data_IF_871298335975
#
_entry.id   IF_871298335975
#
_cell.length_a   1.000
_cell.length_b   1.000
_cell.length_c   1.000
_cell.angle_alpha   90.00
_cell.angle_beta   90.00
_cell.angle_gamma   90.00
#
_symmetry.space_group_name_H-M   'P 1'
#
loop_
_entity.id
_entity.type
_entity.pdbx_description
1 polymer ?
#
# COMPACT_ATOMS: atom_id res chain seq x y z
N UNK A 1 -5.79 22.99 -26.77
CA UNK A 1 -6.16 21.79 -27.67
C UNK A 1 -6.26 20.42 -27.23
N UNK A 2 -7.77 19.87 -26.93
CA UNK A 2 -7.82 18.68 -26.44
C UNK A 2 -7.48 17.57 -27.97
N UNK A 3 -6.85 16.55 -26.94
CA UNK A 3 -5.96 15.43 -28.08
C UNK A 3 -7.24 14.45 -27.49
N UNK A 4 -7.53 13.60 -28.87
CA UNK A 4 -8.61 12.84 -29.16
C UNK A 4 -7.60 11.60 -29.12
N UNK A 5 -7.85 10.82 -28.35
CA UNK A 5 -7.07 9.11 -28.48
C UNK A 5 -8.18 8.20 -28.93
N UNK A 6 -7.94 7.70 -29.79
CA UNK A 6 -8.73 6.62 -30.33
C UNK A 6 -8.25 4.92 -29.41
N UNK A 7 -8.89 4.15 -28.97
CA UNK A 7 -8.55 2.88 -28.83
C UNK A 7 -9.45 1.94 -29.19
N UNK A 8 -8.61 0.99 -29.86
CA UNK A 8 -9.59 -0.23 -29.93
C UNK A 8 -9.17 -1.23 -28.64
N UNK A 9 -10.66 -1.90 -28.68
CA UNK A 9 -10.73 -3.31 -27.64
C UNK A 9 -9.74 -3.89 -28.42
N UNK A 10 -8.74 -5.28 -27.84
CA UNK A 10 -8.48 -5.92 -28.33
C UNK A 10 -9.14 -7.41 -27.94
N UNK A 11 -8.92 -8.22 -29.40
CA UNK A 11 -9.96 -8.98 -29.62
C UNK A 11 -10.51 -10.37 -28.37
N UNK A 12 -9.14 -10.48 -28.08
CA UNK A 12 -9.55 -11.29 -26.34
C UNK A 12 -10.41 -10.69 -25.29
N UNK A 13 -10.24 -9.62 -25.27
CA UNK A 13 -11.34 -9.20 -24.62
C UNK A 13 -12.99 -8.70 -24.42
N UNK A 14 -13.07 -8.87 -26.07
CA UNK A 14 -14.58 -8.22 -26.54
C UNK A 14 -15.65 -8.70 -25.62
N UNK A 15 -15.74 -10.54 -25.74
CA UNK A 15 -16.59 -11.13 -25.13
C UNK A 15 -16.54 -10.69 -23.18
N UNK A 16 -15.84 -10.60 -22.47
CA UNK A 16 -15.95 -9.98 -21.37
C UNK A 16 -16.22 -8.68 -20.93
N UNK A 17 -15.96 -7.69 -21.86
CA UNK A 17 -16.44 -6.15 -22.12
C UNK A 17 -17.72 -5.89 -22.64
N UNK A 18 -18.21 -7.26 -23.58
CA UNK A 18 -19.71 -6.96 -24.01
C UNK A 18 -20.63 -7.78 -22.58
N UNK A 19 -19.85 -8.64 -22.20
CA UNK A 19 -20.87 -9.40 -20.40
C UNK A 19 -20.88 -8.13 -19.56
N UNK A 20 -20.00 -7.17 -19.50
CA UNK A 20 -19.94 -6.35 -18.40
C UNK A 20 -20.44 -5.43 -18.94
N UNK A 21 -20.43 -4.40 -19.92
CA UNK A 21 -21.56 -3.68 -20.60
C UNK A 21 -22.87 -3.90 -20.58
N UNK A 22 -23.27 -5.40 -20.72
CA UNK A 22 -24.54 -5.69 -20.71
C UNK A 22 -25.31 -6.63 -19.20
N UNK A 23 -24.49 -6.32 -18.20
CA UNK A 23 -24.96 -6.61 -17.07
C UNK A 23 -25.13 -5.64 -16.29
N UNK A 24 -24.62 -4.41 -16.95
CA UNK A 24 -24.22 -3.21 -16.11
C UNK A 24 -25.37 -2.05 -17.05
N UNK A 25 -25.39 -2.28 -18.25
CA UNK A 25 -26.73 -1.39 -19.48
C UNK A 25 -26.14 -0.67 -20.07
N UNK A 26 -24.62 -0.84 -19.83
CA UNK A 26 -23.77 0.04 -20.10
C UNK A 26 -22.93 -0.01 -21.76
N UNK A 27 -22.54 0.52 -22.64
CA UNK A 27 -21.90 0.86 -23.79
C UNK A 27 -20.69 0.05 -23.69
N UNK A 28 -20.01 -0.61 -24.19
CA UNK A 28 -18.52 -0.89 -24.22
C UNK A 28 -17.46 -0.13 -24.27
N UNK A 29 -17.86 0.87 -24.33
CA UNK A 29 -17.14 2.55 -24.95
C UNK A 29 -17.06 3.16 -23.28
N UNK A 30 -18.27 3.08 -22.45
CA UNK A 30 -18.43 3.11 -20.91
C UNK A 30 -17.94 2.39 -20.08
N UNK A 31 -17.96 0.83 -20.41
CA UNK A 31 -16.77 0.07 -19.52
C UNK A 31 -15.32 0.22 -19.90
N UNK A 32 -14.57 0.70 -20.77
CA UNK A 32 -13.38 0.21 -21.65
C UNK A 32 -13.20 2.16 -20.99
N UNK A 33 -14.01 3.08 -20.86
CA UNK A 33 -13.69 4.26 -20.06
C UNK A 33 -13.31 4.42 -18.66
N UNK A 34 -14.28 3.37 -17.79
CA UNK A 34 -14.13 3.41 -16.28
C UNK A 34 -12.40 2.29 -16.16
N UNK A 35 -12.42 1.32 -16.94
CA UNK A 35 -11.26 0.28 -16.90
C UNK A 35 -9.99 1.55 -17.24
N UNK A 36 -10.05 2.51 -17.93
CA UNK A 36 -8.70 3.38 -18.54
C UNK A 36 -8.76 3.93 -17.38
N UNK A 37 -9.71 4.91 -16.43
CA UNK A 37 -9.79 5.30 -15.47
C UNK A 37 -9.23 5.07 -14.24
N UNK A 38 -9.80 4.08 -13.51
CA UNK A 38 -9.19 3.07 -13.15
C UNK A 38 -7.75 2.73 -13.08
N UNK A 39 -7.22 2.43 -14.16
CA UNK A 39 -5.96 2.23 -14.48
C UNK A 39 -5.06 3.42 -14.38
N UNK A 40 -5.55 4.32 -14.98
CA UNK A 40 -4.95 5.36 -14.80
C UNK A 40 -4.85 6.21 -13.16
N UNK A 41 -5.90 6.18 -12.64
CA UNK A 41 -5.71 6.62 -11.02
C UNK A 41 -4.79 5.73 -10.61
N UNK A 42 -4.43 4.40 -10.89
CA UNK A 42 -3.60 3.57 -9.84
C UNK A 42 -2.30 3.79 -10.80
N UNK A 43 -1.64 3.81 -11.43
CA UNK A 43 -0.56 4.61 -12.13
C UNK A 43 -0.04 5.39 -11.91
N UNK A 44 -0.71 6.86 -11.72
CA UNK A 44 -0.88 8.20 -11.29
C UNK A 44 -0.24 7.89 -10.01
N UNK A 45 -0.89 7.40 -9.16
CA UNK A 45 -0.75 6.81 -7.86
C UNK A 45 1.02 6.21 -7.15
N UNK A 46 0.92 5.59 -8.32
CA UNK A 46 2.23 4.92 -8.43
C UNK A 46 3.71 5.81 -9.21
N UNK A 47 3.33 6.27 -9.82
CA UNK A 47 3.93 7.75 -10.38
C UNK A 47 4.27 8.87 -9.25
N UNK A 48 3.12 9.12 -8.45
CA UNK A 48 3.52 10.04 -7.28
C UNK A 48 4.63 9.64 -6.51
N UNK A 49 4.32 8.44 -5.88
CA UNK A 49 4.93 7.45 -5.23
C UNK A 49 6.51 7.24 -5.61
N UNK A 50 6.74 7.24 -6.93
CA UNK A 50 8.28 6.96 -7.14
C UNK A 50 8.61 9.02 -7.61
N UNK A 51 8.02 9.51 -7.78
CA UNK A 51 8.46 10.84 -7.31
C UNK A 51 9.04 11.28 -6.25
N UNK A 52 8.08 10.71 -4.95
CA UNK A 52 8.55 10.70 -3.23
C UNK A 52 9.74 9.64 -3.15
N UNK A 53 9.96 8.67 -3.90
CA UNK A 53 11.07 8.09 -3.63
C UNK A 53 12.13 8.63 -3.99
N UNK A 54 12.42 9.00 -5.78
CA UNK A 54 13.26 9.91 -6.05
C UNK A 54 14.14 10.88 -4.98
N UNK A 55 12.84 11.73 -4.74
CA UNK A 55 12.90 12.93 -4.16
C UNK A 55 13.76 12.67 -2.50
N UNK A 56 13.58 11.41 -1.89
CA UNK A 56 13.95 10.64 -0.70
C UNK A 56 15.58 10.18 -0.96
N UNK A 57 15.94 10.12 -2.17
CA UNK A 57 17.11 9.39 -2.71
C UNK A 57 18.47 10.55 -3.14
N UNK A 58 17.42 11.55 -3.81
CA UNK A 58 18.14 12.53 -3.60
C UNK A 58 18.69 13.46 -2.29
N UNK A 59 17.78 13.22 -2.08
CA UNK A 59 17.94 13.65 -0.12
C UNK A 59 19.19 12.71 0.65
N UNK A 60 19.43 11.45 0.61
CA UNK A 60 20.82 10.38 0.94
C UNK A 60 21.95 10.85 -0.22
N UNK A 61 21.78 11.13 -1.34
CA UNK A 61 22.84 11.75 -2.00
C UNK A 61 23.15 13.11 -1.21
N UNK A 62 22.63 13.79 -0.96
CA UNK A 62 22.82 15.33 -0.61
C UNK A 62 23.53 15.24 0.79
N UNK A 63 23.92 13.60 1.35
CA UNK A 63 24.51 13.86 2.63
C UNK A 63 23.98 13.94 3.81
N UNK A 64 22.12 14.09 3.99
CA UNK A 64 21.62 14.54 4.55
C UNK A 64 21.39 13.04 5.38
N UNK A 65 22.41 12.55 6.17
CA UNK A 65 22.48 11.30 6.87
C UNK A 65 20.68 10.76 7.76
N UNK A 66 20.35 10.06 7.19
CA UNK A 66 19.49 9.00 8.30
C UNK A 66 20.42 8.87 9.59
N UNK A 67 20.05 9.11 10.51
CA UNK A 67 21.41 9.04 11.87
C UNK A 67 21.82 7.39 11.94
N UNK A 68 22.90 7.41 12.47
CA UNK A 68 23.50 6.33 13.07
C UNK A 68 22.69 5.78 14.23
N UNK A 69 22.32 4.61 14.47
CA UNK A 69 22.27 3.79 15.57
C UNK A 69 20.59 3.23 15.90
N UNK A 70 20.22 2.39 15.42
CA UNK A 70 19.06 1.31 14.94
C UNK A 70 18.75 0.82 16.44
N UNK A 71 19.76 0.54 16.89
CA UNK A 71 19.34 -0.52 18.20
C UNK A 71 18.71 0.34 19.43
N UNK A 72 19.38 1.67 19.80
CA UNK A 72 18.93 2.52 20.56
C UNK A 72 18.29 3.64 20.14
N UNK A 73 17.38 3.78 19.06
CA UNK A 73 16.53 4.85 18.41
C UNK A 73 15.53 4.99 19.37
N UNK A 74 14.83 5.41 19.88
CA UNK A 74 13.76 6.15 20.67
C UNK A 74 13.12 7.37 19.75
N UNK A 75 12.12 6.72 18.58
CA UNK A 75 11.66 7.69 18.48
C UNK A 75 10.48 8.73 18.95
N UNK A 76 10.29 10.27 18.87
CA UNK A 76 9.77 10.50 19.74
C UNK A 76 8.20 10.88 19.41
N UNK A 77 7.95 9.67 19.41
CA UNK A 77 6.34 9.16 19.29
C UNK A 77 5.43 8.90 20.37
N UNK A 78 4.56 9.66 20.48
CA UNK A 78 3.28 9.18 21.53
C UNK A 78 2.90 7.69 21.36
N UNK A 79 2.89 7.09 20.37
CA UNK A 79 2.67 5.60 20.62
C UNK A 79 3.65 4.55 20.39
N UNK A 80 4.12 3.38 20.78
CA UNK A 80 4.99 2.62 21.22
C UNK A 80 5.01 1.32 19.46
N UNK A 81 5.60 1.06 18.92
CA UNK A 81 5.66 0.28 17.98
C UNK A 81 6.40 -1.01 18.27
N UNK A 82 5.27 -2.28 18.39
CA UNK A 82 5.51 -3.29 18.26
C UNK A 82 6.10 -4.22 17.01
N UNK A 83 7.03 -4.95 16.81
CA UNK A 83 6.85 -5.70 15.92
C UNK A 83 6.90 -7.40 16.14
N UNK A 84 5.89 -8.22 15.26
CA UNK A 84 5.70 -9.77 15.66
C UNK A 84 7.25 -10.23 15.54
N UNK A 85 7.54 -11.34 15.88
CA UNK A 85 8.33 -12.32 15.32
C UNK A 85 8.64 -12.72 13.63
N UNK A 86 7.47 -12.89 13.15
CA UNK A 86 6.74 -12.94 11.70
C UNK A 86 7.21 -11.93 11.18
N UNK A 87 6.80 -10.23 11.40
CA UNK A 87 7.05 -9.06 10.82
C UNK A 87 9.16 -8.84 10.76
N UNK A 88 9.64 -9.54 11.39
CA UNK A 88 10.65 -9.43 11.67
C UNK A 88 11.64 -10.15 10.93
N UNK A 89 10.72 -11.60 10.33
CA UNK A 89 11.65 -12.53 9.51
C UNK A 89 11.09 -12.21 8.12
N UNK A 90 10.05 -11.60 7.48
CA UNK A 90 9.53 -10.90 6.42
C UNK A 90 10.07 -9.60 5.74
N UNK A 91 10.77 -8.91 7.28
CA UNK A 91 11.52 -7.39 6.58
C UNK A 91 12.68 -8.27 6.76
N UNK A 92 13.49 -9.07 6.99
CA UNK A 92 14.38 -10.33 6.54
C UNK A 92 14.62 -10.28 4.93
N UNK A 93 13.19 -10.84 4.48
CA UNK A 93 13.19 -11.57 3.14
C UNK A 93 12.85 -10.65 1.89
N UNK A 94 12.43 -9.53 2.30
CA UNK A 94 12.16 -8.19 1.76
C UNK A 94 13.32 -7.58 0.75
N UNK A 95 13.45 -7.35 -0.56
CA UNK A 95 14.41 -6.98 -0.95
C UNK A 95 14.81 -5.45 -0.46
N UNK A 96 15.94 -4.95 -0.55
CA UNK A 96 17.00 -4.49 0.27
C UNK A 96 16.26 -3.15 0.15
N UNK A 97 15.47 -2.57 -1.29
CA UNK A 97 14.51 -1.18 -1.34
C UNK A 97 13.43 -1.45 -0.69
N UNK A 98 12.24 -2.30 -0.73
CA UNK A 98 11.09 -2.13 -0.25
C UNK A 98 11.69 -2.74 1.41
N UNK A 99 12.53 -3.29 1.90
CA UNK A 99 13.14 -3.25 3.43
C UNK A 99 13.27 -1.66 3.50
N UNK A 100 13.72 -1.09 3.12
CA UNK A 100 13.77 0.62 3.88
C UNK A 100 12.67 1.33 3.22
N UNK A 101 11.80 1.33 3.05
CA UNK A 101 10.79 1.65 3.05
C UNK A 101 9.57 1.16 3.86
N UNK A 102 9.34 -0.59 3.99
CA UNK A 102 9.06 -0.78 4.57
C UNK A 102 8.91 -0.66 6.55
N UNK A 103 10.49 -0.22 6.51
CA UNK A 103 10.72 -0.11 8.12
C UNK A 103 10.32 1.81 7.89
N UNK A 104 10.28 2.37 6.85
CA UNK A 104 9.25 3.40 7.53
C UNK A 104 8.11 4.04 7.75
N UNK A 105 7.35 2.95 6.97
CA UNK A 105 6.29 2.67 6.79
C UNK A 105 5.74 2.09 8.42
N UNK A 106 6.53 1.34 9.15
CA UNK A 106 6.36 0.79 10.49
C UNK A 106 6.14 1.74 11.67
N UNK A 107 6.75 2.71 10.89
CA UNK A 107 7.48 4.23 11.70
C UNK A 107 6.24 5.00 11.59
N UNK A 108 5.56 5.04 10.77
CA UNK A 108 4.34 6.66 10.49
C UNK A 108 3.27 6.13 11.24
N UNK A 109 2.87 5.02 11.48
CA UNK A 109 2.05 4.69 12.66
C UNK A 109 2.18 4.88 14.61
N UNK A 110 3.20 5.07 14.87
CA UNK A 110 4.48 5.46 15.86
C UNK A 110 4.18 7.31 16.09
N UNK A 111 3.86 8.04 14.44
CA UNK A 111 3.40 9.73 14.83
C UNK A 111 1.35 9.89 14.46
N UNK A 112 1.08 8.83 13.39
CA UNK A 112 -0.27 9.00 13.16
C UNK A 112 -0.97 7.32 13.41
N UNK A 113 -1.22 6.78 14.26
CA UNK A 113 -1.67 5.48 14.06
C UNK A 113 -2.29 5.14 13.25
N UNK A 114 -3.25 6.24 12.20
CA UNK A 114 -4.19 6.25 11.66
C UNK A 114 -3.97 6.96 10.08
N UNK A 115 -2.46 6.58 9.66
CA UNK A 115 -2.41 7.48 8.84
C UNK A 115 -3.72 7.49 7.22
N UNK A 116 -3.44 8.49 6.42
CA UNK A 116 -4.63 8.76 5.28
C UNK A 116 -5.37 7.42 4.94
N UNK A 117 -3.75 6.88 4.33
CA UNK A 117 -3.53 6.37 3.47
C UNK A 117 -3.65 4.54 4.08
N UNK A 118 -3.81 4.23 5.41
CA UNK A 118 -4.22 3.54 5.84
C UNK A 118 -5.69 3.45 5.40
N UNK A 119 -5.78 1.76 4.88
CA UNK A 119 -7.75 1.44 5.16
C UNK A 119 -7.70 0.11 6.25
N UNK A 120 -8.92 0.63 6.39
CA UNK A 120 -9.44 -0.39 7.78
C UNK A 120 -9.47 -1.84 7.51
N UNK A 121 -9.20 -2.84 7.75
CA UNK A 121 -10.08 -3.99 7.37
C UNK A 121 -11.26 -4.42 8.09
N UNK A 122 -12.36 -4.45 7.80
CA UNK A 122 -13.59 -4.73 8.12
C UNK A 122 -13.71 -6.31 8.14
N UNK A 123 -12.78 -6.98 9.00
CA UNK A 123 -12.98 -8.07 9.44
C UNK A 123 -14.11 -8.25 10.71
N UNK A 124 -15.21 -9.06 10.43
CA UNK A 124 -15.96 -8.43 11.60
C UNK A 124 -15.99 -8.87 12.68
N UNK A 125 -14.99 -9.91 13.12
CA UNK A 125 -14.25 -10.34 14.70
C UNK A 125 -13.30 -9.87 15.19
N UNK A 126 -12.92 -8.42 14.46
CA UNK A 126 -11.57 -8.11 14.67
C UNK A 126 -11.59 -6.56 14.11
N UNK A 127 -11.79 -5.93 15.03
CA UNK A 127 -11.74 -4.45 14.82
C UNK A 127 -10.47 -3.68 15.44
N UNK A 128 -10.21 -2.56 14.72
CA UNK A 128 -8.75 -1.58 14.82
C UNK A 128 -7.64 -2.62 14.01
N UNK A 129 -7.86 -3.36 12.99
CA UNK A 129 -6.84 -3.83 11.94
C UNK A 129 -6.95 -2.83 10.85
N UNK A 130 -5.50 -1.89 10.32
CA UNK A 130 -5.56 -1.49 9.54
C UNK A 130 -4.37 -2.37 8.00
N UNK A 131 -4.79 -2.05 7.05
CA UNK A 131 -3.48 -2.34 6.09
C UNK A 131 -2.75 -1.11 5.32
N UNK A 132 -1.50 -1.14 5.22
CA UNK A 132 -0.94 0.08 4.34
C UNK A 132 -0.54 -0.70 2.91
N UNK A 133 -0.16 -0.01 1.87
CA UNK A 133 0.25 -0.51 0.67
C UNK A 133 1.92 -0.42 0.20
N UNK A 134 2.73 -0.98 0.11
CA UNK A 134 4.01 -0.77 -0.20
C UNK A 134 3.84 -2.03 -1.26
N UNK A 135 2.74 -1.36 -2.56
CA UNK A 135 3.21 -1.17 -4.17
C UNK A 135 2.70 -3.18 -4.19
N UNK A 136 3.90 -3.91 -4.20
CA UNK A 136 2.99 -5.44 -4.28
C UNK A 136 3.20 -6.16 -2.37
N UNK A 137 3.42 -5.42 -1.71
CA UNK A 137 3.33 -5.92 -0.56
C UNK A 137 2.57 -5.05 0.46
N UNK A 138 1.89 -5.68 1.34
CA UNK A 138 0.71 -4.96 2.50
C UNK A 138 1.56 -5.04 3.54
N UNK A 139 1.48 -4.36 4.45
CA UNK A 139 1.45 -3.96 5.60
C UNK A 139 0.63 -3.79 6.58
N UNK A 140 0.23 -4.92 7.27
CA UNK A 140 -0.89 -5.73 8.23
C UNK A 140 -0.13 -4.88 9.74
N UNK A 141 -1.01 -3.93 11.04
CA UNK A 141 -0.84 -3.82 11.85
C UNK A 141 -2.30 -3.77 12.56
N UNK A 142 -2.26 -3.75 13.59
CA UNK A 142 -3.14 -3.20 14.77
C UNK A 142 -2.81 -2.62 15.65
N UNK A 143 -3.75 -0.96 15.70
CA UNK A 143 -3.53 -0.26 16.87
C UNK A 143 -4.93 -0.89 18.50
N UNK A 144 -3.71 -0.12 18.85
CA UNK A 144 -4.38 -0.32 20.54
C UNK A 144 -4.35 1.27 20.85
N UNK A 145 -5.54 1.66 21.26
CA UNK A 145 -5.45 3.14 21.68
C UNK A 145 -5.88 3.23 22.32
N UNK A 146 -5.68 1.92 23.90
CA UNK A 146 -5.87 2.05 25.19
C UNK A 146 -4.58 1.79 25.46
N UNK A 147 -3.46 1.12 24.89
CA UNK A 147 -2.22 0.84 25.35
C UNK A 147 -1.21 1.89 24.56
N UNK A 148 -1.81 2.63 23.82
CA UNK A 148 -1.22 3.65 22.63
C UNK A 148 -0.03 2.58 21.87
N UNK A 149 -0.64 1.29 21.49
CA UNK A 149 0.36 0.10 20.85
C UNK A 149 -0.03 0.40 19.63
N UNK A 150 0.81 0.36 18.66
CA UNK A 150 0.72 -0.39 17.42
C UNK A 150 1.84 -1.66 16.94
N UNK A 151 0.79 -2.58 17.18
CA UNK A 151 1.32 -4.02 16.60
C UNK A 151 1.36 -3.75 14.94
N UNK A 152 2.57 -4.38 14.77
CA UNK A 152 2.42 -4.63 13.49
C UNK A 152 2.69 -6.38 13.32
N UNK A 153 1.55 -6.91 12.29
CA UNK A 153 1.17 -8.45 12.58
C UNK A 153 1.56 -9.08 11.62
N UNK A 154 2.21 -8.19 10.18
CA UNK A 154 3.13 -8.70 8.97
C UNK A 154 3.31 -8.13 8.28
N UNK A 155 4.02 -8.47 6.88
CA UNK A 155 4.12 -8.41 5.77
C UNK A 155 4.25 -9.38 4.42
N UNK A 156 3.10 -9.15 3.83
CA UNK A 156 2.46 -9.93 2.76
C UNK A 156 2.70 -9.82 1.51
N UNK A 157 2.82 -10.54 0.45
CA UNK A 157 3.16 -10.03 -1.13
C UNK A 157 1.19 -10.42 -1.28
N UNK A 158 1.01 -9.17 -1.95
CA UNK A 158 -0.04 -9.09 -2.79
C UNK A 158 -0.58 -10.39 -3.93
N UNK A 159 -0.99 -11.53 -3.06
CA UNK A 159 -1.64 -12.67 -3.83
C UNK A 159 -3.08 -12.62 -3.58
N UNK A 160 -3.49 -12.29 -4.82
CA UNK A 160 -5.27 -12.33 -4.87
C UNK A 160 -5.83 -11.38 -4.72
N UNK A 161 -7.33 -11.42 -4.82
CA UNK A 161 -8.06 -10.73 -3.37
C UNK A 161 -8.53 -11.22 -2.33
N UNK A 162 -8.20 -12.36 -2.17
CA UNK A 162 -8.53 -13.10 -0.91
C UNK A 162 -7.49 -12.96 0.20
N UNK A 163 -6.39 -12.33 -0.17
CA UNK A 163 -5.25 -11.83 1.01
C UNK A 163 -5.33 -11.85 2.54
N UNK A 164 -6.93 -11.27 2.53
CA UNK A 164 -7.47 -10.08 3.60
C UNK A 164 -7.89 -11.69 4.94
N UNK A 165 -8.10 -12.75 4.45
CA UNK A 165 -9.03 -13.94 5.05
C UNK A 165 -8.66 -14.63 6.20
N UNK A 166 -7.57 -14.33 5.75
CA UNK A 166 -5.96 -15.68 6.71
C UNK A 166 -5.63 -15.32 7.66
N UNK A 167 -5.98 -14.51 8.40
CA UNK A 167 -5.67 -13.78 9.66
C UNK A 167 -5.56 -13.72 11.05
N UNK A 168 -5.07 -14.93 11.18
CA UNK A 168 -5.79 -16.06 12.45
C UNK A 168 -4.46 -15.30 13.77
#
# INVERSE_FOLDING_TARGET
>A
MPVTISATVPEGLRPEALQVAKARGETIADVMRHALAAYLSELREEAEDMRFADEIEARIERGERCGRNWKNWKPRARCRTDLSDETTAALCKLPGYYRAWAKREIQSPAVSPRPARAKELALKDRPNRFRTWLNQWRLIYRVDDDARVVRVIGIRLKTGPETDDDME
#
